data_IF_232088606426
#
_entry.id   IF_232088606426
#
_cell.length_a   1.000
_cell.length_b   1.000
_cell.length_c   1.000
_cell.angle_alpha   90.00
_cell.angle_beta   90.00
_cell.angle_gamma   90.00
#
_symmetry.space_group_name_H-M   'P 1'
#
loop_
_entity.id
_entity.type
_entity.pdbx_description
1 polymer ?
#
# COMPACT_ATOMS: atom_id res chain seq x y z
N UNK A 1 3.37 -11.41 5.42
CA UNK A 1 3.87 -12.38 6.33
C UNK A 1 5.61 -12.24 6.57
N UNK A 2 6.02 -11.92 5.46
CA UNK A 2 7.70 -11.01 5.05
C UNK A 2 7.89 -9.71 6.86
N UNK A 3 7.01 -9.11 6.92
CA UNK A 3 6.56 -8.43 8.21
C UNK A 3 6.62 -8.46 9.44
N UNK A 4 6.27 -10.25 9.71
CA UNK A 4 6.72 -10.89 10.90
C UNK A 4 8.19 -11.08 11.29
N UNK A 5 9.18 -11.31 10.07
CA UNK A 5 10.61 -11.61 10.04
C UNK A 5 11.58 -10.65 10.08
N UNK A 6 12.11 -10.44 11.43
CA UNK A 6 13.34 -9.29 11.55
C UNK A 6 14.53 -9.66 10.40
N UNK A 7 14.27 -10.71 10.24
CA UNK A 7 15.48 -11.49 9.19
C UNK A 7 15.37 -10.54 7.71
N UNK A 8 13.77 -10.78 7.66
CA UNK A 8 13.40 -10.02 6.21
C UNK A 8 13.24 -9.03 5.91
N UNK A 9 12.78 -8.01 6.88
CA UNK A 9 13.16 -6.53 7.61
C UNK A 9 14.77 -6.50 7.50
N UNK A 10 15.70 -6.81 8.26
CA UNK A 10 17.32 -6.39 8.19
C UNK A 10 16.98 -6.44 6.83
N UNK A 11 17.00 -7.69 5.45
CA UNK A 11 17.66 -8.00 4.47
C UNK A 11 17.34 -7.06 4.00
N UNK A 12 16.10 -6.34 3.87
CA UNK A 12 15.06 -4.80 3.18
C UNK A 12 16.18 -3.49 2.98
N UNK A 13 16.26 -3.27 4.44
CA UNK A 13 17.13 -2.34 4.95
C UNK A 13 17.89 -2.44 4.37
N UNK A 14 19.05 -3.84 4.67
CA UNK A 14 20.19 -3.36 4.15
C UNK A 14 20.25 -3.24 2.25
N UNK A 15 19.68 -3.92 1.85
CA UNK A 15 19.66 -3.88 0.56
C UNK A 15 18.89 -2.15 -0.30
N UNK A 16 18.54 -1.16 0.80
CA UNK A 16 18.15 0.19 0.35
C UNK A 16 19.90 0.61 0.64
N UNK A 17 20.07 0.36 2.12
CA UNK A 17 21.58 1.15 2.16
C UNK A 17 22.31 0.78 1.36
N UNK A 18 22.92 -0.44 0.88
CA UNK A 18 23.63 -0.71 -0.51
C UNK A 18 23.45 -0.19 -1.93
N UNK A 19 22.46 0.07 -2.12
CA UNK A 19 21.88 1.00 -2.81
C UNK A 19 22.27 2.29 -3.05
N UNK A 20 22.56 3.28 -1.71
CA UNK A 20 22.33 4.53 -1.10
C UNK A 20 21.21 5.11 -1.48
N UNK A 21 19.86 4.29 -1.02
CA UNK A 21 18.45 5.06 -1.55
C UNK A 21 18.40 5.56 0.32
N UNK A 22 18.10 6.74 0.40
CA UNK A 22 17.94 7.66 1.55
C UNK A 22 16.20 7.19 1.58
N UNK A 23 15.93 6.53 1.85
CA UNK A 23 14.23 5.63 2.05
C UNK A 23 13.04 6.44 3.15
N UNK A 24 13.64 6.39 4.37
CA UNK A 24 12.98 6.77 5.53
C UNK A 24 13.59 7.43 6.56
N UNK A 25 12.47 8.31 7.33
CA UNK A 25 12.80 8.96 8.81
C UNK A 25 12.87 7.53 9.77
N UNK A 26 11.90 7.00 9.54
CA UNK A 26 11.60 5.51 10.21
C UNK A 26 10.91 4.54 9.80
N UNK A 27 10.92 3.60 10.22
CA UNK A 27 9.86 2.62 9.40
C UNK A 27 9.07 1.72 10.29
N UNK A 28 7.73 1.66 10.29
CA UNK A 28 7.39 0.90 11.05
C UNK A 28 6.33 -0.06 10.16
N UNK A 29 5.90 -1.25 10.82
CA UNK A 29 5.08 -2.57 10.32
C UNK A 29 3.77 -2.06 10.43
N UNK A 30 2.52 -2.35 9.68
CA UNK A 30 1.14 -2.06 9.96
C UNK A 30 0.91 -3.35 10.84
N UNK A 31 0.43 -3.36 11.84
CA UNK A 31 -0.80 -4.29 12.83
C UNK A 31 -1.47 -5.30 11.54
N UNK A 32 -1.34 -6.68 11.82
CA UNK A 32 -1.85 -7.48 10.79
C UNK A 32 -3.50 -7.45 11.18
N UNK A 33 -4.19 -7.57 10.25
CA UNK A 33 -5.71 -7.78 10.74
C UNK A 33 -6.03 -9.24 10.42
N UNK A 34 -6.58 -9.94 10.98
CA UNK A 34 -6.77 -11.39 11.19
C UNK A 34 -8.50 -11.47 10.88
N UNK A 35 -9.60 -10.53 10.89
CA UNK A 35 -10.56 -11.25 10.38
C UNK A 35 -11.56 -11.74 9.28
N UNK A 36 -11.43 -12.95 9.39
CA UNK A 36 -11.92 -13.36 7.99
C UNK A 36 -13.52 -13.25 7.20
N UNK A 37 -13.14 -13.00 6.10
CA UNK A 37 -14.65 -12.19 5.18
C UNK A 37 -14.87 -13.57 4.33
N UNK A 38 -16.05 -13.39 3.51
CA UNK A 38 -16.82 -14.43 3.12
C UNK A 38 -16.31 -14.62 1.33
N UNK A 39 -15.39 -13.40 0.56
CA UNK A 39 -14.85 -13.76 -0.05
C UNK A 39 -13.36 -13.43 -0.08
N UNK A 40 -12.90 -14.81 -0.83
CA UNK A 40 -10.61 -14.95 -0.03
C UNK A 40 -10.25 -13.40 -0.99
N UNK A 41 -10.81 -13.31 -2.39
CA UNK A 41 -10.42 -11.76 -2.43
C UNK A 41 -10.09 -10.60 -2.24
N UNK A 42 -11.88 -10.42 -1.71
CA UNK A 42 -12.10 -9.51 -1.41
C UNK A 42 -11.71 -9.23 -0.14
N UNK A 43 -11.71 -10.32 0.80
CA UNK A 43 -11.44 -10.63 2.09
C UNK A 43 -9.87 -9.82 2.37
N UNK A 44 -9.00 -9.71 1.14
CA UNK A 44 -8.53 -9.62 1.29
C UNK A 44 -7.38 -8.17 1.22
N UNK A 45 -8.10 -7.59 0.28
CA UNK A 45 -8.07 -6.06 0.31
C UNK A 45 -8.96 -5.68 0.84
N UNK A 46 -9.98 -5.60 1.34
CA UNK A 46 -10.56 -5.35 2.70
C UNK A 46 -9.23 -5.30 4.30
N UNK A 47 -9.39 -6.58 4.66
CA UNK A 47 -7.83 -6.51 5.45
C UNK A 47 -6.81 -5.45 5.26
N UNK A 48 -5.79 -5.35 4.00
CA UNK A 48 -4.73 -4.66 3.62
C UNK A 48 -5.16 -2.99 3.73
N UNK A 49 -7.12 -2.89 3.52
CA UNK A 49 -7.21 -1.27 3.71
C UNK A 49 -7.49 -0.84 5.48
N UNK A 50 -8.12 -2.15 6.10
CA UNK A 50 -8.03 -1.53 7.39
C UNK A 50 -6.40 -1.73 7.89
N UNK A 51 -5.37 -2.30 7.96
CA UNK A 51 -4.34 -2.26 8.26
C UNK A 51 -3.83 -0.80 7.98
N UNK A 52 -3.74 -0.37 6.84
CA UNK A 52 -3.34 0.89 5.88
C UNK A 52 -4.29 2.41 7.46
N UNK A 53 -5.41 1.86 7.10
CA UNK A 53 -5.87 2.69 7.59
C UNK A 53 -5.79 3.07 9.17
N UNK A 54 -5.54 1.96 9.63
CA UNK A 54 -5.41 1.99 11.05
C UNK A 54 -3.92 2.34 10.97
N UNK A 55 -2.72 2.21 10.78
CA UNK A 55 -1.34 2.75 10.62
C UNK A 55 -1.60 4.19 10.51
N UNK A 56 -2.20 4.70 9.30
CA UNK A 56 -2.23 6.21 9.28
C UNK A 56 -3.19 7.09 10.36
N UNK A 57 -4.45 6.86 10.66
CA UNK A 57 -4.61 6.89 11.74
C UNK A 57 -3.94 6.73 13.54
N UNK A 58 -2.92 6.22 13.41
CA UNK A 58 -2.34 6.12 14.11
C UNK A 58 -0.77 7.01 14.51
N UNK A 59 -0.75 7.90 12.99
CA UNK A 59 0.47 8.52 12.57
C UNK A 59 -0.17 9.49 12.05
N UNK A 60 -1.48 10.15 12.57
CA UNK A 60 -2.05 11.27 11.77
C UNK A 60 -1.38 12.76 12.14
N UNK A 61 -0.66 12.80 12.57
CA UNK A 61 0.31 14.23 13.09
C UNK A 61 1.78 14.16 12.11
N UNK A 62 1.49 12.73 11.56
CA UNK A 62 3.23 12.69 10.99
C UNK A 62 3.02 12.38 9.55
N UNK A 63 1.82 12.15 9.04
CA UNK A 63 2.18 11.94 7.44
C UNK A 63 1.13 12.96 6.99
N UNK A 64 1.68 13.48 6.18
CA UNK A 64 1.02 14.84 5.18
C UNK A 64 0.72 14.29 3.90
N UNK A 65 0.81 13.19 3.42
CA UNK A 65 0.41 12.49 2.00
C UNK A 65 0.96 11.38 2.31
N UNK A 66 0.45 9.98 1.20
CA UNK A 66 0.66 8.93 1.48
C UNK A 66 0.19 8.42 -0.10
N UNK A 67 1.03 6.79 -0.33
CA UNK A 67 0.52 6.30 -1.12
C UNK A 67 0.89 4.68 -1.25
N UNK A 68 -0.39 4.54 -1.56
CA UNK A 68 -0.23 2.78 -0.91
C UNK A 68 0.21 1.97 -2.50
N UNK A 69 1.60 1.00 -2.66
CA UNK A 69 1.66 0.21 -3.33
C UNK A 69 1.42 -1.43 -2.55
N UNK A 70 0.79 -2.16 -3.57
CA UNK A 70 0.12 -3.29 -3.41
C UNK A 70 -0.06 -3.79 -4.76
N UNK A 71 -0.06 -5.39 -4.88
CA UNK A 71 -0.18 -5.87 -5.75
C UNK A 71 -1.79 -6.71 -6.36
N UNK A 72 -2.39 -6.03 -5.05
CA UNK A 72 -3.77 -6.42 -4.57
C UNK A 72 -4.72 -5.08 -5.19
N UNK A 73 -5.21 -5.37 -5.58
CA UNK A 73 -6.27 -4.30 -6.02
C UNK A 73 -7.42 -3.66 -4.41
N UNK A 74 -6.76 -2.83 -4.15
CA UNK A 74 -7.19 -2.55 -2.54
C UNK A 74 -8.54 -1.46 -2.94
N UNK A 75 -8.72 -0.74 -4.32
CA UNK A 75 -9.71 0.05 -4.18
C UNK A 75 -10.80 -0.52 -4.47
N UNK A 76 -11.06 -2.48 -4.64
CA UNK A 76 -12.18 -3.42 -4.06
C UNK A 76 -12.98 -2.69 -2.90
N UNK A 77 -12.17 -2.42 -1.70
CA UNK A 77 -12.62 -1.97 -0.45
C UNK A 77 -13.62 -0.45 -0.61
N UNK A 78 -13.03 0.22 -1.11
CA UNK A 78 -14.08 1.43 -1.82
C UNK A 78 -15.65 0.96 -1.82
N UNK A 79 -15.81 -0.04 -2.57
CA UNK A 79 -16.81 -0.63 -2.98
C UNK A 79 -17.67 -1.00 -1.80
N UNK A 80 -17.04 -1.90 -0.46
CA UNK A 80 -17.70 -2.30 0.59
C UNK A 80 -18.06 -1.42 1.53
N UNK A 81 -18.08 -0.06 1.89
CA UNK A 81 -18.12 0.77 2.27
C UNK A 81 -19.32 0.97 3.30
N UNK A 82 -19.85 0.05 3.47
CA UNK A 82 -21.03 0.13 4.19
C UNK A 82 -20.70 0.62 5.60
N UNK A 83 -21.01 1.56 6.04
CA UNK A 83 -21.21 2.05 7.59
C UNK A 83 -19.48 2.20 7.92
N UNK A 84 -20.10 1.50 9.47
CA UNK A 84 -19.36 2.20 10.49
C UNK A 84 -18.03 2.23 10.77
N UNK A 85 -17.00 1.84 10.10
CA UNK A 85 -15.80 1.96 10.22
C UNK A 85 -15.03 2.35 9.00
N UNK A 86 -14.69 3.45 9.24
CA UNK A 86 -14.36 4.31 8.11
C UNK A 86 -12.81 4.31 7.83
N UNK A 87 -13.02 3.38 6.78
CA UNK A 87 -11.42 2.58 5.62
C UNK A 87 -11.25 4.37 5.18
N UNK A 88 -10.21 4.59 5.44
CA UNK A 88 -9.72 5.48 3.93
C UNK A 88 -10.01 5.10 2.62
N UNK A 89 -10.19 6.02 1.98
CA UNK A 89 -10.58 5.43 0.54
C UNK A 89 -8.96 5.12 -0.38
N UNK A 90 -8.64 4.06 -0.83
CA UNK A 90 -7.41 3.45 -1.04
C UNK A 90 -7.33 4.05 -2.74
N UNK A 91 -8.23 3.52 -3.64
CA UNK A 91 -8.58 3.85 -4.88
C UNK A 91 -7.52 5.13 -5.60
N UNK A 92 -7.84 6.53 -5.07
CA UNK A 92 -7.01 7.47 -5.45
C UNK A 92 -5.73 7.90 -4.96
N UNK A 93 -5.36 6.54 -4.00
CA UNK A 93 -3.99 6.58 -3.40
C UNK A 93 -3.38 5.07 -3.48
N UNK A 94 -3.79 4.25 -4.45
CA UNK A 94 -3.52 2.83 -4.79
C UNK A 94 -2.56 3.44 -6.47
N UNK A 95 -1.13 2.66 -6.30
CA UNK A 95 -0.48 2.35 -7.44
C UNK A 95 -0.91 0.98 -7.37
N UNK A 96 -1.65 -0.32 -8.17
CA UNK A 96 -1.08 -1.52 -8.09
C UNK A 96 -0.09 -1.73 -8.76
N UNK A 97 0.72 -2.78 -8.23
CA UNK A 97 1.65 -3.62 -9.15
C UNK A 97 1.34 -4.83 -9.75
N UNK A 98 2.40 -4.96 -10.47
CA UNK A 98 1.84 -6.20 -11.42
C UNK A 98 2.64 -7.42 -10.78
N UNK A 99 2.28 -8.36 -10.00
CA UNK A 99 2.26 -9.33 -9.11
C UNK A 99 4.18 -10.15 -9.67
N UNK A 100 4.05 -10.27 -11.29
CA UNK A 100 5.46 -11.05 -11.70
C UNK A 100 6.25 -9.65 -12.11
N UNK A 101 5.96 -8.64 -12.33
CA UNK A 101 7.28 -7.90 -12.30
C UNK A 101 7.55 -6.72 -11.69
N UNK A 102 6.51 -6.76 -10.02
CA UNK A 102 6.91 -5.75 -8.61
C UNK A 102 6.80 -4.40 -9.90
N UNK A 103 7.27 -3.62 -9.12
CA UNK A 103 7.24 -2.35 -9.07
C UNK A 103 8.27 -1.67 -10.40
N UNK A 104 7.07 -1.14 -11.45
CA UNK A 104 8.13 -0.55 -13.02
C UNK A 104 8.47 1.51 -12.23
N UNK A 105 9.19 1.39 -13.29
CA UNK A 105 9.52 2.82 -13.17
C UNK A 105 8.31 3.91 -13.78
N UNK A 106 7.16 3.44 -14.51
CA UNK A 106 5.92 3.98 -14.28
C UNK A 106 4.69 4.00 -12.94
N UNK A 107 5.24 2.55 -12.57
CA UNK A 107 4.70 2.65 -10.87
C UNK A 107 5.19 4.01 -10.17
N UNK A 108 6.38 4.10 -9.98
CA UNK A 108 7.44 4.75 -9.33
C UNK A 108 6.80 6.38 -9.86
N UNK A 109 6.74 6.97 -10.89
CA UNK A 109 6.42 8.02 -11.06
C UNK A 109 4.83 8.52 -11.11
N UNK A 110 3.83 7.35 -11.10
CA UNK A 110 2.77 7.43 -10.57
C UNK A 110 2.43 7.91 -9.32
N UNK A 111 3.06 7.00 -8.36
CA UNK A 111 3.27 7.27 -6.67
C UNK A 111 3.98 9.05 -6.36
N UNK A 112 5.01 9.06 -6.86
CA UNK A 112 5.49 10.43 -6.65
C UNK A 112 4.14 11.47 -7.25
N UNK A 113 3.57 11.56 -8.51
CA UNK A 113 2.42 12.21 -8.49
C UNK A 113 1.43 12.34 -7.54
N UNK A 114 0.57 11.19 -7.14
CA UNK A 114 0.15 10.79 -5.84
C UNK A 114 0.68 11.84 -4.87
N UNK A 115 1.62 11.59 -4.29
CA UNK A 115 2.25 12.43 -3.30
C UNK A 115 2.60 13.66 -3.40
N UNK A 116 2.60 14.10 -4.59
CA UNK A 116 2.59 15.70 -5.06
C UNK A 116 1.31 16.44 -4.85
N UNK A 117 0.39 15.62 -4.95
CA UNK A 117 -1.04 15.66 -4.21
C UNK A 117 -2.49 15.29 -5.66
N UNK A 118 -1.57 15.50 -6.48
CA UNK A 118 -2.42 14.57 -8.27
C UNK A 118 -3.31 13.83 -7.10
N UNK A 119 -4.71 13.49 -7.60
CA UNK A 119 -5.60 13.05 -7.31
C UNK A 119 -5.77 12.12 -8.61
N UNK A 120 -5.50 10.59 -8.58
CA UNK A 120 -5.81 9.81 -9.99
C UNK A 120 -7.12 9.07 -9.72
N UNK A 121 -7.99 9.23 -10.51
CA UNK A 121 -9.62 8.99 -10.53
C UNK A 121 -9.88 7.42 -11.04
N UNK A 122 -8.26 7.17 -11.49
CA UNK A 122 -8.91 5.44 -12.73
C UNK A 122 -7.08 4.48 -11.95
N UNK A 123 -7.88 3.53 -11.11
CA UNK A 123 -6.51 2.59 -11.02
C UNK A 123 -5.99 2.30 -12.45
N UNK A 124 -5.21 2.56 -13.15
CA UNK A 124 -4.68 2.03 -14.51
C UNK A 124 -3.25 0.40 -13.80
N UNK A 125 -3.79 -0.29 -14.06
CA UNK A 125 -3.16 -1.59 -13.75
C UNK A 125 -2.23 -1.26 -15.55
N UNK A 126 -1.06 -0.90 -15.58
CA UNK A 126 -0.05 -0.96 -16.26
C UNK A 126 0.86 -2.06 -16.59
N UNK A 127 0.16 -3.05 -17.45
CA UNK A 127 0.71 -4.55 -17.59
C UNK A 127 2.11 -3.98 -18.32
N UNK A 128 3.42 -4.61 -17.90
CA UNK A 128 4.93 -4.59 -18.03
C UNK A 128 4.50 -5.41 -19.61
N UNK A 129 5.42 -4.28 -20.62
CA UNK A 129 5.39 -4.83 -22.11
C UNK A 129 6.72 -5.85 -21.92
N UNK A 130 6.04 -6.98 -22.45
CA UNK A 130 6.94 -8.03 -22.24
C UNK A 130 8.67 -7.69 -23.20
#
# INVERSE_FOLDING_TARGET
>A
EWRRSENLLSALTDTFDKNRLRTWASMTTTSLDIEPGPDPLRSFADRRAREVTRWLNDHEGDVSGWVVLDDINLAIADETRKSTTATKSMGPRLVQTWPLCGLTMGNAKTAVRILNGEMINKVVVERPVA
#
